data_IF_375457168412
#
_entry.id   IF_375457168412
#
_cell.length_a   1.000
_cell.length_b   1.000
_cell.length_c   1.000
_cell.angle_alpha   90.00
_cell.angle_beta   90.00
_cell.angle_gamma   90.00
#
_symmetry.space_group_name_H-M   'P 1'
#
loop_
_entity.id
_entity.type
_entity.pdbx_description
1 polymer ?
#
# COMPACT_ATOMS: atom_id res chain seq x y z
N UNK A 1 -31.90 -17.33 -3.30
CA UNK A 1 -32.30 -15.81 -3.56
C UNK A 1 -33.20 -14.73 -2.51
N UNK A 2 -32.33 -13.79 -1.72
CA UNK A 2 -32.73 -13.43 -0.65
C UNK A 2 -32.14 -11.58 -1.20
N UNK A 3 -32.91 -10.50 -1.34
CA UNK A 3 -32.77 -9.67 -1.86
C UNK A 3 -32.26 -8.39 -0.88
N UNK A 4 -32.45 -8.89 0.61
CA UNK A 4 -31.90 -7.87 1.72
C UNK A 4 -30.56 -7.77 2.57
N UNK A 5 -29.22 -8.81 2.07
CA UNK A 5 -28.26 -9.13 2.26
C UNK A 5 -26.99 -7.85 1.36
N UNK A 6 -27.72 -7.51 0.37
CA UNK A 6 -26.84 -6.78 -0.82
C UNK A 6 -26.96 -5.11 -0.23
N UNK A 7 -28.08 -4.80 0.73
CA UNK A 7 -28.18 -3.38 1.16
C UNK A 7 -27.51 -3.36 1.97
N UNK A 8 -27.07 -4.18 3.36
CA UNK A 8 -26.09 -3.09 4.45
C UNK A 8 -24.86 -3.35 3.40
N UNK A 9 -24.21 -4.06 2.78
CA UNK A 9 -22.51 -3.25 2.71
C UNK A 9 -22.72 -2.38 2.32
N UNK A 10 -23.67 -1.60 0.84
CA UNK A 10 -23.12 -0.15 0.91
C UNK A 10 -23.97 0.91 1.57
N UNK A 11 -24.23 0.45 2.79
CA UNK A 11 -24.96 2.24 3.93
C UNK A 11 -23.27 1.85 4.51
N UNK A 12 -22.48 0.99 5.46
CA UNK A 12 -21.55 1.31 5.79
C UNK A 12 -20.61 1.95 5.05
N UNK A 13 -20.23 2.16 4.01
CA UNK A 13 -19.38 2.97 3.18
C UNK A 13 -19.75 4.43 3.04
N UNK A 14 -21.32 4.78 2.83
CA UNK A 14 -21.45 6.04 2.86
C UNK A 14 -21.42 6.94 4.12
N UNK A 15 -21.49 6.29 5.21
CA UNK A 15 -21.40 6.87 6.45
C UNK A 15 -20.16 6.77 6.66
N UNK A 16 -18.86 6.17 6.30
CA UNK A 16 -17.34 6.47 6.35
C UNK A 16 -17.24 8.05 5.66
N UNK A 17 -17.85 7.95 4.12
CA UNK A 17 -17.33 9.52 3.45
C UNK A 17 -18.26 10.67 4.15
N UNK A 18 -19.26 10.45 4.97
CA UNK A 18 -19.36 11.76 5.30
C UNK A 18 -19.01 12.72 6.79
N UNK A 19 -17.80 12.14 7.28
CA UNK A 19 -17.24 11.80 8.52
C UNK A 19 -15.70 12.89 8.47
N UNK A 20 -15.71 12.86 7.23
CA UNK A 20 -13.93 13.70 6.76
C UNK A 20 -14.33 15.13 6.77
N UNK A 21 -14.13 15.72 7.82
CA UNK A 21 -13.96 17.34 7.79
C UNK A 21 -13.35 18.22 6.49
N UNK A 22 -13.95 19.22 6.00
CA UNK A 22 -13.44 19.99 4.77
C UNK A 22 -12.01 19.89 4.84
N UNK A 23 -11.08 19.79 4.01
CA UNK A 23 -9.53 20.40 3.67
C UNK A 23 -9.48 21.42 2.92
N UNK A 24 -8.90 22.12 2.87
CA UNK A 24 -9.00 23.42 1.99
C UNK A 24 -8.52 23.02 0.85
N UNK A 25 -9.40 23.74 0.20
CA UNK A 25 -9.40 23.95 -1.63
C UNK A 25 -7.99 24.16 -2.35
N UNK A 26 -7.32 23.28 -2.50
CA UNK A 26 -6.10 23.61 -3.25
C UNK A 26 -5.78 21.42 -3.84
N UNK A 27 -7.04 20.60 -4.08
CA UNK A 27 -6.70 19.53 -4.50
C UNK A 27 -7.11 19.84 -6.48
N UNK A 28 -6.62 19.63 -7.67
CA UNK A 28 -6.59 19.36 -8.15
C UNK A 28 -7.87 17.65 -7.78
N UNK A 29 -8.57 17.69 -8.64
CA UNK A 29 -9.16 16.27 -8.40
C UNK A 29 -8.74 15.87 -9.95
N UNK A 30 -7.69 14.63 -9.13
CA UNK A 30 -6.55 13.98 -10.36
C UNK A 30 -7.34 12.68 -11.34
N UNK A 31 -8.31 13.26 -12.39
CA UNK A 31 -9.45 12.59 -12.79
C UNK A 31 -8.21 11.21 -13.64
N UNK A 32 -7.28 11.07 -14.13
CA UNK A 32 -7.01 9.97 -14.91
C UNK A 32 -5.66 9.65 -14.02
N UNK A 33 -6.10 7.88 -14.57
CA UNK A 33 -4.62 7.17 -13.74
C UNK A 33 -3.55 7.52 -14.87
N UNK A 34 -3.10 8.55 -15.73
CA UNK A 34 -1.71 8.68 -16.15
C UNK A 34 -1.41 9.97 -15.82
N UNK A 35 -2.01 10.77 -15.61
CA UNK A 35 -1.85 12.29 -14.48
C UNK A 35 -1.26 11.59 -13.40
N UNK A 36 -2.07 10.44 -12.34
CA UNK A 36 -1.53 10.11 -11.27
C UNK A 36 -0.27 9.49 -11.31
N UNK A 37 -0.04 8.25 -11.98
CA UNK A 37 1.49 8.06 -12.33
C UNK A 37 2.71 8.99 -13.22
N UNK A 38 2.07 9.86 -13.84
CA UNK A 38 2.55 11.34 -13.85
C UNK A 38 3.40 12.05 -12.34
N UNK A 39 2.54 12.08 -11.47
CA UNK A 39 3.23 12.44 -9.84
C UNK A 39 4.03 11.51 -9.52
N UNK A 40 3.51 10.21 -9.18
CA UNK A 40 4.24 9.34 -8.64
C UNK A 40 5.85 9.30 -9.05
N UNK A 41 5.87 9.79 -10.73
CA UNK A 41 7.42 9.47 -11.21
C UNK A 41 7.67 10.50 -11.38
N UNK A 42 7.11 11.97 -10.81
CA UNK A 42 8.01 12.75 -10.71
C UNK A 42 8.67 13.06 -9.39
N UNK A 43 7.62 12.32 -8.17
CA UNK A 43 8.14 12.00 -6.86
C UNK A 43 9.43 11.38 -6.65
N UNK A 44 9.17 10.20 -7.24
CA UNK A 44 10.45 9.13 -7.48
C UNK A 44 11.69 10.04 -7.99
N UNK A 45 11.86 10.64 -9.45
CA UNK A 45 12.66 11.71 -9.82
C UNK A 45 13.28 12.88 -9.16
N UNK A 46 12.23 13.34 -8.44
CA UNK A 46 12.98 14.33 -7.54
C UNK A 46 13.29 13.98 -6.18
N UNK A 47 13.02 12.50 -5.68
CA UNK A 47 13.66 12.22 -4.78
C UNK A 47 12.72 12.54 -3.40
N UNK A 48 11.60 12.67 -3.58
CA UNK A 48 10.07 13.23 -2.72
C UNK A 48 9.22 12.44 -1.88
N UNK A 49 10.65 11.72 -0.70
CA UNK A 49 9.67 10.68 0.10
C UNK A 49 8.19 11.27 0.56
N UNK A 50 8.22 12.19 0.91
CA UNK A 50 6.72 12.68 1.81
C UNK A 50 5.59 12.73 0.58
N UNK A 51 5.95 13.33 -0.04
CA UNK A 51 4.89 13.00 -1.77
C UNK A 51 4.83 11.93 -2.05
N UNK A 52 5.93 10.75 -2.42
CA UNK A 52 5.54 9.30 -2.24
C UNK A 52 5.07 8.85 -1.29
N UNK A 53 5.15 8.58 -0.06
CA UNK A 53 4.49 8.31 1.00
C UNK A 53 3.10 8.71 0.59
N UNK A 54 2.51 9.94 0.82
CA UNK A 54 1.36 10.06 0.06
C UNK A 54 0.36 9.24 -1.04
N UNK A 55 1.17 9.37 -1.82
CA UNK A 55 0.80 8.85 -3.22
C UNK A 55 0.80 7.13 -3.43
N UNK A 56 1.72 6.82 -2.48
CA UNK A 56 1.82 5.35 -2.34
C UNK A 56 0.48 4.89 -0.72
N UNK A 57 -0.14 5.38 -0.44
CA UNK A 57 -0.96 5.25 0.89
C UNK A 57 -2.03 4.19 -0.02
N UNK A 58 -2.93 3.31 0.66
CA UNK A 58 -3.50 2.48 -0.52
C UNK A 58 -5.14 3.15 0.39
N UNK A 59 -5.33 3.72 0.98
CA UNK A 59 -6.49 4.66 1.58
C UNK A 59 -5.92 5.61 0.90
N UNK A 60 -5.77 6.26 -0.23
CA UNK A 60 -5.96 7.47 -0.89
C UNK A 60 -7.28 7.42 -2.05
N UNK A 61 -8.05 8.21 -1.81
CA UNK A 61 -8.98 8.05 -2.40
C UNK A 61 -9.25 8.93 -4.00
N UNK A 62 -8.34 9.34 -4.49
CA UNK A 62 -7.89 9.82 -5.99
C UNK A 62 -7.09 8.52 -6.60
N UNK A 63 -6.11 8.11 -5.94
CA UNK A 63 -5.77 7.11 -6.33
C UNK A 63 -6.53 5.76 -6.73
N UNK A 64 -7.69 5.51 -5.93
CA UNK A 64 -8.44 4.70 -5.80
C UNK A 64 -9.37 4.56 -6.82
N UNK A 65 -9.81 6.10 -6.63
CA UNK A 65 -10.78 6.30 -7.97
C UNK A 65 -10.33 6.56 -8.99
N UNK A 66 -8.90 6.58 -9.97
CA UNK A 66 -8.18 7.15 -11.17
C UNK A 66 -8.14 5.12 -11.07
N UNK A 67 -7.67 4.78 -10.59
CA UNK A 67 -7.45 3.22 -10.29
C UNK A 67 -8.90 2.22 -11.29
N UNK A 68 -9.96 2.53 -10.12
CA UNK A 68 -11.17 1.90 -10.18
C UNK A 68 -12.30 2.84 -11.81
N UNK A 69 -11.75 3.59 -11.95
CA UNK A 69 -12.10 4.67 -13.16
C UNK A 69 -11.33 3.50 -14.62
N UNK A 70 -10.43 3.37 -14.87
CA UNK A 70 -9.15 2.53 -15.64
C UNK A 70 -10.02 1.18 -15.49
N UNK A 71 -9.67 0.41 -14.35
CA UNK A 71 -10.24 -0.69 -14.31
C UNK A 71 -11.89 -0.95 -14.68
N UNK A 72 -12.74 -0.17 -14.50
CA UNK A 72 -14.04 -0.20 -15.40
C UNK A 72 -14.29 0.15 -16.47
N UNK A 73 -13.65 0.67 -17.01
CA UNK A 73 -13.60 0.98 -18.10
C UNK A 73 -12.41 0.11 -19.23
N UNK A 74 -11.69 -1.01 -18.58
CA UNK A 74 -10.99 -1.93 -19.40
C UNK A 74 -10.94 -3.21 -17.85
N UNK A 75 -11.92 -4.53 -18.46
CA UNK A 75 -11.45 -5.62 -17.67
C UNK A 75 -10.68 -6.24 -17.71
N UNK A 76 -9.95 -5.89 -18.57
CA UNK A 76 -8.30 -6.67 -18.63
C UNK A 76 -7.00 -5.78 -17.95
N UNK A 77 -7.13 -4.53 -17.33
CA UNK A 77 -6.39 -3.40 -16.93
C UNK A 77 -5.58 -3.92 -16.16
N UNK A 78 -3.88 -3.63 -16.93
CA UNK A 78 -2.98 -4.17 -16.68
C UNK A 78 -2.39 -2.55 -16.73
N UNK A 79 -1.43 -2.28 -15.43
CA UNK A 79 -0.35 -0.82 -15.12
C UNK A 79 0.81 -1.41 -15.75
N UNK A 80 0.71 -2.45 -15.80
CA UNK A 80 2.39 -2.80 -16.24
C UNK A 80 3.22 -2.03 -17.38
N UNK A 81 2.73 -1.97 -18.03
CA UNK A 81 3.21 -1.18 -19.44
C UNK A 81 3.50 0.36 -19.12
N UNK A 82 2.30 0.56 -18.60
CA UNK A 82 2.19 2.11 -18.18
C UNK A 82 3.79 3.01 -17.05
N UNK A 83 3.45 1.73 -16.20
CA UNK A 83 4.10 1.97 -15.23
C UNK A 83 6.11 1.83 -15.70
N UNK A 84 5.96 0.55 -16.22
CA UNK A 84 7.51 0.50 -17.20
C UNK A 84 8.20 1.47 -18.08
N UNK A 85 6.77 2.05 -19.25
CA UNK A 85 7.33 2.84 -19.80
C UNK A 85 7.89 4.90 -19.05
N UNK A 86 7.25 4.61 -18.03
CA UNK A 86 7.20 6.03 -17.09
C UNK A 86 8.02 6.07 -15.97
N UNK A 87 8.37 4.92 -15.31
CA UNK A 87 8.93 5.02 -14.12
C UNK A 87 10.32 4.17 -14.09
N UNK A 88 11.40 4.85 -13.24
CA UNK A 88 13.26 4.11 -13.69
C UNK A 88 12.80 2.67 -12.63
N UNK A 89 13.76 1.92 -13.18
CA UNK A 89 13.70 0.56 -12.79
C UNK A 89 14.43 0.66 -11.07
N UNK A 90 14.16 -0.07 -9.82
CA UNK A 90 12.94 -1.10 -9.88
C UNK A 90 11.88 -0.13 -9.29
N UNK A 91 11.72 1.07 -9.45
CA UNK A 91 10.21 1.53 -8.76
C UNK A 91 9.19 1.29 -9.91
N UNK A 92 8.91 0.77 -11.19
CA UNK A 92 8.56 0.20 -11.85
C UNK A 92 7.61 -1.53 -11.30
N UNK A 93 8.76 -2.13 -11.13
CA UNK A 93 8.13 -3.41 -10.29
C UNK A 93 7.47 -3.05 -8.84
N UNK A 94 7.07 -1.89 -8.44
CA UNK A 94 7.21 -1.38 -7.17
C UNK A 94 5.51 -1.15 -7.44
N UNK A 95 5.21 -0.13 -8.19
CA UNK A 95 4.33 0.97 -8.36
C UNK A 95 3.11 -0.01 -9.50
N UNK A 96 3.64 -0.91 -9.83
CA UNK A 96 2.62 -1.86 -11.04
C UNK A 96 1.81 -2.55 -9.90
N UNK A 97 2.36 -3.12 -9.19
CA UNK A 97 1.59 -4.17 -8.13
C UNK A 97 1.06 -3.81 -7.13
N UNK A 98 1.75 -2.11 -6.76
CA UNK A 98 0.54 -1.44 -5.75
C UNK A 98 -0.69 -1.31 -6.29
N UNK A 99 -0.63 -0.41 -7.90
CA UNK A 99 -1.96 -0.42 -8.27
C UNK A 99 -2.85 -1.72 -8.59
N UNK A 100 -2.22 -2.63 -8.82
CA UNK A 100 -2.83 -4.24 -8.62
C UNK A 100 -3.91 -4.27 -7.42
N UNK A 101 -2.84 -3.99 -6.18
CA UNK A 101 -3.68 -4.36 -5.20
C UNK A 101 -5.03 -3.30 -4.75
N UNK A 102 -4.53 -1.73 -5.19
CA UNK A 102 -5.77 -1.42 -4.89
C UNK A 102 -6.99 -1.12 -6.17
N UNK A 103 -6.80 -2.19 -7.27
CA UNK A 103 -7.65 -2.46 -8.15
C UNK A 103 -8.90 -3.77 -7.43
N UNK A 104 -7.85 -5.11 -6.62
CA UNK A 104 -8.03 -6.13 -5.99
C UNK A 104 -9.34 -5.35 -4.63
N UNK A 105 -8.69 -4.26 -4.41
CA UNK A 105 -9.20 -3.60 -2.64
C UNK A 105 -10.58 -2.81 -3.20
N UNK A 106 -10.53 -2.25 -4.10
CA UNK A 106 -11.88 -1.67 -4.79
C UNK A 106 -12.94 -2.82 -5.53
N UNK A 107 -12.45 -4.12 -5.96
CA UNK A 107 -13.07 -5.00 -6.08
C UNK A 107 -13.86 -5.77 -4.83
N UNK A 108 -13.27 -5.71 -3.53
CA UNK A 108 -13.69 -6.48 -2.42
C UNK A 108 -12.64 -7.49 -2.01
N UNK A 109 -11.36 -7.58 -2.62
CA UNK A 109 -11.04 -8.76 -2.97
C UNK A 109 -9.41 -8.63 -2.20
N UNK A 110 -9.99 -8.64 -0.94
CA UNK A 110 -9.03 -8.57 0.18
C UNK A 110 -7.38 -9.43 -0.18
N UNK A 111 -7.64 -10.55 -0.21
CA UNK A 111 -6.58 -12.02 -0.51
C UNK A 111 -5.64 -11.48 -1.69
N UNK A 112 -6.58 -11.28 -2.61
CA UNK A 112 -5.56 -10.84 -3.89
C UNK A 112 -5.13 -9.39 -3.89
N UNK A 113 -5.47 -8.53 -3.40
CA UNK A 113 -5.21 -7.36 -2.93
C UNK A 113 -3.44 -7.73 -2.13
N UNK A 114 -3.67 -8.70 -0.95
CA UNK A 114 -2.54 -8.62 -0.15
C UNK A 114 -1.05 -9.39 -1.03
N UNK A 115 -1.72 -10.63 -2.23
CA UNK A 115 -0.73 -10.89 -2.92
C UNK A 115 -0.18 -10.16 -3.67
N UNK A 116 -0.60 -8.79 -4.23
CA UNK A 116 -0.13 -8.26 -5.31
C UNK A 116 0.90 -7.08 -4.53
N UNK A 117 0.01 -6.49 -2.73
CA UNK A 117 1.09 -5.88 -2.42
C UNK A 117 2.40 -6.14 -1.79
N UNK A 118 2.37 -7.64 -1.40
CA UNK A 118 3.84 -8.51 -1.10
C UNK A 118 4.80 -8.29 -1.89
N UNK A 119 4.16 -8.46 -3.31
CA UNK A 119 5.18 -8.41 -4.11
C UNK A 119 6.10 -7.18 -4.82
N UNK A 120 5.32 -6.03 -4.03
CA UNK A 120 5.99 -4.64 -3.63
C UNK A 120 7.20 -4.55 -3.08
N UNK A 121 7.26 -5.63 -1.82
CA UNK A 121 7.78 -5.53 -0.97
C UNK A 121 9.55 -5.79 -1.39
N UNK A 122 9.99 -6.77 -2.19
CA UNK A 122 11.21 -7.22 -2.61
C UNK A 122 11.82 -6.00 -3.88
N UNK A 123 10.89 -5.77 -4.80
CA UNK A 123 11.51 -4.53 -5.77
C UNK A 123 12.11 -3.30 -4.64
N UNK A 124 11.02 -2.79 -4.41
CA UNK A 124 11.41 -1.86 -3.15
C UNK A 124 12.29 -1.92 -1.86
N UNK A 125 12.92 -3.13 -1.61
CA UNK A 125 13.94 -3.70 -0.39
C UNK A 125 14.99 -3.43 -1.43
N UNK A 126 15.20 -4.15 -2.66
CA UNK A 126 16.35 -3.77 -3.51
C UNK A 126 17.09 -2.33 -3.96
N UNK A 127 15.62 -1.43 -4.24
CA UNK A 127 15.83 0.18 -4.46
C UNK A 127 16.44 0.71 -2.77
N UNK A 128 15.62 0.63 -1.93
CA UNK A 128 16.18 1.22 -0.55
C UNK A 128 17.69 0.32 -0.35
N UNK A 129 18.33 -0.69 -0.61
CA UNK A 129 20.09 -1.22 0.12
C UNK A 129 20.44 -0.62 -0.89
N UNK A 130 20.29 -0.25 -2.50
CA UNK A 130 21.16 0.91 -3.40
C UNK A 130 21.05 2.17 -3.16
N UNK A 131 20.21 2.61 -2.78
CA UNK A 131 20.20 4.04 -2.33
C UNK A 131 21.11 4.47 -1.02
N UNK A 132 21.60 5.72 -1.22
CA UNK A 132 21.82 5.96 -0.39
C UNK A 132 21.41 7.57 0.97
N UNK A 133 20.54 7.62 -0.05
CA UNK A 133 19.65 9.05 0.49
C UNK A 133 18.62 8.67 1.33
N UNK A 134 17.75 8.94 2.08
CA UNK A 134 16.93 8.84 3.31
C UNK A 134 15.66 9.33 2.81
N UNK A 135 15.34 9.61 1.53
CA UNK A 135 14.17 9.79 1.22
C UNK A 135 13.25 8.77 1.37
N UNK A 136 13.88 7.63 0.54
CA UNK A 136 12.71 6.13 0.60
C UNK A 136 12.64 6.05 2.19
N UNK A 137 13.14 6.42 3.26
CA UNK A 137 12.14 6.10 4.79
C UNK A 137 10.76 6.13 4.72
N UNK A 138 10.42 7.18 4.48
CA UNK A 138 9.14 7.70 4.51
C UNK A 138 7.86 6.70 3.40
N UNK A 139 8.70 6.54 2.52
CA UNK A 139 7.73 5.94 1.20
C UNK A 139 7.49 4.06 2.22
N UNK A 140 8.57 3.83 3.03
CA UNK A 140 8.98 2.44 3.66
C UNK A 140 7.84 2.41 4.55
N UNK A 141 7.74 3.35 5.58
CA UNK A 141 6.44 3.15 6.61
C UNK A 141 4.97 3.42 5.92
N UNK A 142 4.72 3.87 5.03
CA UNK A 142 3.95 3.73 4.17
C UNK A 142 3.44 2.39 3.47
N UNK A 143 4.46 1.30 2.70
CA UNK A 143 4.69 0.48 2.36
C UNK A 143 4.53 -0.70 3.50
N UNK A 144 4.84 -0.62 4.94
CA UNK A 144 5.14 -1.63 5.54
C UNK A 144 2.93 -1.36 6.17
N UNK A 145 2.98 -0.26 6.22
CA UNK A 145 1.37 0.07 7.01
C UNK A 145 0.56 -0.58 6.19
N UNK A 146 0.79 -0.29 4.32
CA UNK A 146 -0.27 -0.94 3.84
C UNK A 146 -0.08 -2.46 3.76
N UNK A 147 0.99 -3.11 3.91
CA UNK A 147 0.76 -4.61 3.97
C UNK A 147 0.05 -5.07 5.08
N UNK A 148 0.33 -4.58 5.96
CA UNK A 148 -0.28 -4.78 7.67
C UNK A 148 -2.30 -4.45 7.54
N UNK A 149 -2.22 -3.72 6.76
CA UNK A 149 -3.48 -3.28 6.75
C UNK A 149 -4.43 -4.43 5.64
N UNK A 150 -3.74 -4.59 4.88
CA UNK A 150 -4.44 -5.47 3.40
C UNK A 150 -3.97 -6.90 4.04
N UNK A 151 -2.94 -7.16 4.41
CA UNK A 151 -3.25 -8.64 5.72
C UNK A 151 -4.48 -8.57 6.68
N UNK A 152 -4.62 -7.90 6.98
CA UNK A 152 -5.61 -7.96 7.95
C UNK A 152 -7.01 -7.70 7.43
N UNK A 153 -7.57 -6.83 6.54
CA UNK A 153 -8.81 -7.19 5.73
C UNK A 153 -8.56 -8.58 4.84
N UNK A 154 -7.42 -9.13 4.43
CA UNK A 154 -7.18 -10.28 3.74
C UNK A 154 -7.85 -11.88 4.83
N UNK A 155 -7.31 -11.52 6.35
CA UNK A 155 -7.34 -12.92 7.04
C UNK A 155 -8.91 -12.44 7.94
N UNK A 156 -9.09 -11.51 7.62
CA UNK A 156 -10.83 -10.70 7.89
C UNK A 156 -11.77 -11.55 7.27
N UNK A 157 -11.41 -11.37 5.61
CA UNK A 157 -12.35 -12.29 4.65
C UNK A 157 -12.00 -13.52 4.35
N UNK A 158 -11.19 -14.17 4.84
CA UNK A 158 -10.62 -15.82 5.08
C UNK A 158 -11.52 -16.10 6.58
N UNK A 159 -11.27 -15.48 7.43
CA UNK A 159 -12.56 -15.80 8.50
C UNK A 159 -13.43 -16.10 8.38
N UNK A 160 -14.00 -15.12 7.99
CA UNK A 160 -15.80 -14.74 7.58
C UNK A 160 -15.90 -16.03 6.56
N UNK A 161 -14.92 -16.18 5.23
CA UNK A 161 -15.19 -17.61 4.39
C UNK A 161 -15.48 -19.26 5.36
N UNK A 162 -14.66 -19.19 6.73
CA UNK A 162 -14.48 -19.97 7.12
C UNK A 162 -13.19 -20.65 6.63
N UNK A 163 -12.02 -20.29 6.28
CA UNK A 163 -10.64 -20.46 5.66
C UNK A 163 -10.09 -20.06 7.10
N UNK A 164 -8.84 -21.15 6.95
CA UNK A 164 -7.07 -19.96 8.12
C UNK A 164 -6.69 -18.89 7.92
N UNK A 165 -6.96 -18.10 8.78
CA UNK A 165 -6.32 -17.07 8.55
C UNK A 165 -4.70 -17.03 8.47
N UNK A 166 -3.83 -16.60 7.36
CA UNK A 166 -2.67 -17.13 7.53
C UNK A 166 -1.23 -15.50 7.14
N UNK A 167 -2.64 -14.34 6.38
CA UNK A 167 -1.73 -13.49 5.84
C UNK A 167 -0.73 -12.61 6.53
N UNK A 168 -1.46 -12.48 7.70
CA UNK A 168 -0.85 -11.58 8.59
C UNK A 168 0.02 -12.55 9.49
N UNK A 169 0.46 -13.77 9.27
CA UNK A 169 1.60 -14.33 9.83
C UNK A 169 2.81 -13.94 8.86
N UNK A 170 2.10 -14.09 7.62
CA UNK A 170 2.80 -14.07 6.28
C UNK A 170 3.65 -12.68 6.22
N UNK A 171 2.52 -11.76 6.36
CA UNK A 171 3.09 -10.08 6.69
C UNK A 171 4.26 -9.70 7.55
N UNK A 172 4.14 -10.95 8.79
CA UNK A 172 4.96 -10.49 10.13
C UNK A 172 6.25 -10.85 9.21
N UNK A 173 6.37 -11.95 8.36
CA UNK A 173 7.81 -12.34 7.83
C UNK A 173 8.45 -10.99 6.70
N UNK A 174 7.50 -10.69 6.04
CA UNK A 174 8.10 -9.83 5.38
C UNK A 174 8.56 -7.92 5.99
N UNK A 175 7.95 -7.77 6.92
CA UNK A 175 7.71 -6.86 7.79
C UNK A 175 8.91 -6.91 8.71
N UNK A 176 9.51 -8.24 8.97
CA UNK A 176 11.07 -8.58 9.40
C UNK A 176 11.88 -8.39 8.39
N UNK A 177 11.81 -8.94 7.19
CA UNK A 177 12.87 -8.32 6.15
C UNK A 177 12.63 -7.05 5.76
N UNK A 178 11.91 -5.88 5.85
CA UNK A 178 12.00 -4.74 5.83
C UNK A 178 12.60 -3.84 7.02
N UNK A 179 12.77 -4.46 8.20
CA UNK A 179 13.06 -4.18 9.65
C UNK A 179 14.88 -4.49 9.43
N UNK A 180 15.06 -5.82 9.08
CA UNK A 180 16.37 -5.82 8.56
C UNK A 180 17.10 -5.30 8.05
N UNK A 181 16.44 -5.14 6.62
CA UNK A 181 17.26 -4.58 5.55
C UNK A 181 17.50 -3.12 5.68
N UNK A 182 16.16 -2.29 6.61
CA UNK A 182 16.29 -0.76 7.06
C UNK A 182 17.60 -0.85 8.02
N UNK A 183 18.11 -1.69 8.75
CA UNK A 183 19.32 -1.92 9.84
C UNK A 183 20.66 -1.93 9.19
N UNK A 184 20.65 -2.85 8.36
CA UNK A 184 21.42 -3.20 7.35
C UNK A 184 21.68 -1.32 6.42
N UNK A 185 21.04 -1.07 6.22
CA UNK A 185 20.87 0.39 5.15
C UNK A 185 22.18 0.58 5.58
N UNK A 186 23.45 1.04 4.18
CA UNK A 186 24.17 1.59 4.00
C UNK A 186 24.44 2.97 3.34
N UNK A 187 24.03 3.78 4.80
CA UNK A 187 24.03 5.39 4.88
C UNK A 187 24.15 5.99 6.09
N UNK A 188 24.58 7.83 6.04
CA UNK A 188 25.17 8.39 6.93
C UNK A 188 24.16 8.29 8.44
N UNK A 189 24.44 8.69 8.93
CA UNK A 189 23.84 8.35 10.70
C UNK A 189 22.27 8.41 10.84
N UNK A 190 21.73 9.98 9.88
CA UNK A 190 20.51 10.52 9.72
C UNK A 190 20.03 9.55 9.08
N UNK A 191 19.90 8.07 8.08
CA UNK A 191 18.96 7.62 7.93
C UNK A 191 19.41 5.99 8.75
N UNK A 192 20.30 6.13 9.14
CA UNK A 192 20.54 4.90 10.70
C UNK A 192 19.22 5.54 11.63
N UNK A 193 19.61 6.65 12.13
CA UNK A 193 18.20 7.28 13.27
C UNK A 193 16.90 7.09 12.67
N UNK A 194 16.66 7.19 11.25
CA UNK A 194 15.39 7.52 11.01
C UNK A 194 15.47 6.10 10.46
N UNK A 195 15.89 5.08 10.48
CA UNK A 195 15.14 3.41 10.28
C UNK A 195 15.27 3.37 11.82
N UNK A 196 15.84 3.51 12.30
CA UNK A 196 15.25 2.95 14.05
C UNK A 196 13.66 3.44 14.83
N UNK A 197 13.45 4.69 13.99
CA UNK A 197 12.15 5.16 14.78
C UNK A 197 11.56 4.18 13.40
N UNK A 198 11.88 4.51 12.29
CA UNK A 198 10.96 2.58 11.40
C UNK A 198 11.24 1.72 12.30
N UNK A 199 12.08 1.18 12.98
CA UNK A 199 12.26 0.05 13.52
C UNK A 199 11.14 0.11 14.28
N UNK A 200 11.14 0.88 15.58
CA UNK A 200 10.61 0.77 16.22
C UNK A 200 8.91 0.94 16.13
N UNK A 201 8.88 1.55 14.96
CA UNK A 201 7.29 1.71 14.49
C UNK A 201 6.77 0.02 13.88
N UNK A 202 7.52 -0.37 12.88
CA UNK A 202 7.61 -1.80 12.13
C UNK A 202 7.32 -2.72 13.56
N UNK A 203 8.22 -2.59 15.00
CA UNK A 203 8.54 -3.31 15.71
C UNK A 203 7.15 -3.48 16.88
N UNK A 204 6.77 -2.13 16.54
CA UNK A 204 5.25 -1.95 17.38
C UNK A 204 4.47 -2.70 16.54
N UNK A 205 4.27 -1.99 15.68
CA UNK A 205 2.86 -3.22 14.42
C UNK A 205 3.14 -4.96 14.57
N UNK A 206 4.40 -5.46 14.83
CA UNK A 206 4.65 -6.82 14.85
C UNK A 206 4.69 -7.26 16.34
N UNK A 207 4.72 -6.46 17.67
CA UNK A 207 4.27 -6.72 18.67
C UNK A 207 2.94 -6.58 18.92
N UNK A 208 1.80 -5.91 17.97
CA UNK A 208 0.69 -5.49 18.03
C UNK A 208 0.03 -7.06 17.36
N UNK A 209 0.65 -7.51 16.25
CA UNK A 209 0.34 -8.60 15.66
C UNK A 209 0.49 -10.02 16.81
N UNK A 210 1.39 -10.20 17.73
CA UNK A 210 1.69 -11.57 18.25
C UNK A 210 1.07 -11.17 19.37
N UNK A 211 0.71 -10.25 19.82
CA UNK A 211 0.00 -9.99 21.32
C UNK A 211 -1.76 -10.44 20.77
N UNK A 212 -2.09 -9.82 19.48
CA UNK A 212 -3.79 -9.54 19.02
C UNK A 212 -4.04 -10.96 18.68
N UNK A 213 -3.38 -11.48 17.45
CA UNK A 213 -3.59 -13.08 16.39
C UNK A 213 -3.54 -14.38 17.52
N UNK A 214 -2.95 -14.23 19.25
CA UNK A 214 -3.58 -15.42 19.92
C UNK A 214 -4.58 -15.73 20.84
N UNK A 215 -5.09 -14.54 20.23
CA UNK A 215 -6.45 -14.38 20.82
C UNK A 215 -7.85 -14.88 20.30
N UNK A 216 -7.90 -15.20 19.06
CA UNK A 216 -8.83 -15.61 17.94
C UNK A 216 -8.52 -17.33 17.54
#
# INVERSE_FOLDING_TARGET
>A
DDPLTLRTSTIIWRSVLKSCGRPSERYLTMSSFAAYLGEVAAAIRGEEGSTLKHLLNANNVDARQAVFEATNTNPRWDPTPSCSSRLPSPWDEVIAPHFLCMAALVKGSSVEAYNHIANCVQPFLRSFRADTSAWCIEPMHCLVHNVHNVASAADAELKRAGKKASKLTDAGRLLQQCFSTALQGQGYKPKKLATLEVGRNIQSLHKHIHTHGRKT
#
